data_IF_734800070369
#
_entry.id   IF_734800070369
#
_cell.length_a   1.000
_cell.length_b   1.000
_cell.length_c   1.000
_cell.angle_alpha   90.00
_cell.angle_beta   90.00
_cell.angle_gamma   90.00
#
_symmetry.space_group_name_H-M   'P 1'
#
loop_
_entity.id
_entity.type
_entity.pdbx_description
1 polymer ?
#
# COMPACT_ATOMS: atom_id res chain seq x y z
N UNK A 1 -18.60 5.25 -10.52
CA UNK A 1 -19.07 4.23 -10.51
C UNK A 1 -19.79 4.11 -12.20
N UNK A 2 -20.46 4.90 -12.13
CA UNK A 2 -21.66 4.86 -13.74
C UNK A 2 -20.91 5.35 -15.15
N UNK A 3 -20.09 6.14 -14.90
CA UNK A 3 -19.31 6.67 -15.91
C UNK A 3 -18.37 5.21 -16.45
N UNK A 4 -17.64 4.44 -15.96
CA UNK A 4 -16.85 3.53 -15.54
C UNK A 4 -17.67 2.68 -16.74
N UNK A 5 -18.49 2.05 -15.87
CA UNK A 5 -19.44 1.21 -16.78
C UNK A 5 -20.21 1.61 -17.78
N UNK A 6 -20.39 2.79 -18.10
CA UNK A 6 -20.56 3.22 -19.37
C UNK A 6 -19.63 2.95 -20.38
N UNK A 7 -18.48 3.61 -20.36
CA UNK A 7 -17.31 3.22 -20.85
C UNK A 7 -16.94 1.89 -21.64
N UNK A 8 -17.28 0.47 -20.43
CA UNK A 8 -17.14 -0.84 -20.99
C UNK A 8 -18.47 -1.09 -21.73
N UNK A 9 -20.04 -0.77 -21.40
CA UNK A 9 -20.72 -0.87 -22.01
C UNK A 9 -21.14 -0.39 -23.42
N UNK A 10 -20.56 1.05 -23.87
CA UNK A 10 -20.39 0.87 -25.26
C UNK A 10 -19.02 1.02 -26.02
N UNK A 11 -18.36 -0.28 -25.75
CA UNK A 11 -17.36 -0.99 -26.30
C UNK A 11 -17.99 -2.01 -27.00
N UNK A 12 -19.10 -2.97 -26.87
CA UNK A 12 -19.98 -4.16 -27.48
C UNK A 12 -18.76 -5.18 -27.73
N UNK A 13 -18.51 -5.87 -28.48
CA UNK A 13 -17.35 -6.69 -28.67
C UNK A 13 -15.62 -6.54 -28.70
N UNK A 14 -15.37 -5.06 -28.76
CA UNK A 14 -14.20 -4.86 -29.07
C UNK A 14 -13.15 -4.69 -27.85
N UNK A 15 -12.21 -4.98 -28.07
CA UNK A 15 -11.42 -5.08 -26.83
C UNK A 15 -10.56 -3.61 -26.64
N UNK A 16 -11.14 -2.72 -27.01
CA UNK A 16 -10.80 -0.86 -26.75
C UNK A 16 -11.87 -0.06 -26.52
N UNK A 17 -12.02 0.57 -25.77
CA UNK A 17 -13.11 1.80 -25.65
C UNK A 17 -13.20 2.54 -27.29
N UNK A 18 -14.66 2.78 -27.02
CA UNK A 18 -15.10 3.63 -28.12
C UNK A 18 -14.92 4.86 -27.99
N UNK A 19 -15.25 5.65 -27.12
CA UNK A 19 -15.26 7.01 -26.61
C UNK A 19 -14.03 7.19 -26.25
N UNK A 20 -13.18 8.37 -26.50
CA UNK A 20 -11.63 8.65 -26.74
C UNK A 20 -12.05 9.85 -24.97
N UNK A 21 -13.10 9.92 -24.53
CA UNK A 21 -13.61 10.46 -23.60
C UNK A 21 -13.34 9.58 -22.50
N UNK A 22 -13.21 7.98 -22.68
CA UNK A 22 -12.78 6.84 -21.54
C UNK A 22 -11.23 6.89 -21.38
N UNK A 23 -10.45 7.57 -22.18
CA UNK A 23 -9.10 7.42 -22.31
C UNK A 23 -8.48 8.14 -20.92
N UNK A 24 -7.91 8.10 -19.94
CA UNK A 24 -7.02 9.29 -19.58
C UNK A 24 -6.11 9.89 -20.00
N UNK A 25 -5.60 11.18 -19.88
CA UNK A 25 -4.99 12.03 -20.67
C UNK A 25 -3.76 12.13 -19.63
N UNK A 26 -2.15 10.90 -19.65
CA UNK A 26 -1.52 11.01 -19.26
C UNK A 26 -0.76 12.52 -18.63
N UNK A 27 -0.34 12.66 -17.57
CA UNK A 27 0.59 13.71 -16.84
C UNK A 27 1.91 14.47 -18.33
N UNK A 28 1.92 15.71 -18.91
CA UNK A 28 2.64 16.28 -19.81
C UNK A 28 4.11 16.50 -19.84
N UNK A 29 4.34 16.05 -18.33
CA UNK A 29 5.84 15.78 -17.72
C UNK A 29 6.45 14.13 -18.07
N UNK A 30 5.93 13.53 -18.57
CA UNK A 30 6.26 12.13 -18.68
C UNK A 30 6.76 12.19 -20.13
N UNK A 31 7.42 11.50 -20.59
CA UNK A 31 8.06 11.17 -21.77
C UNK A 31 6.93 11.11 -22.95
N UNK A 32 7.42 11.01 -23.83
CA UNK A 32 5.64 11.36 -24.86
C UNK A 32 5.70 9.38 -24.70
N UNK A 33 6.39 8.73 -25.05
CA UNK A 33 6.34 7.15 -24.94
C UNK A 33 5.71 6.09 -23.90
N UNK A 34 6.21 7.03 -22.84
CA UNK A 34 5.40 6.59 -21.69
C UNK A 34 3.74 7.03 -21.87
N UNK A 35 3.63 8.33 -22.19
CA UNK A 35 2.07 8.50 -22.16
C UNK A 35 1.49 7.90 -23.08
N UNK A 36 2.03 7.59 -24.47
CA UNK A 36 1.44 6.54 -25.62
C UNK A 36 1.47 5.67 -24.73
N UNK A 37 2.22 4.77 -24.22
CA UNK A 37 1.74 2.88 -23.40
C UNK A 37 0.68 3.67 -22.36
N UNK A 38 0.90 4.40 -21.46
CA UNK A 38 -0.63 4.92 -20.57
C UNK A 38 -1.32 4.56 -21.38
N UNK A 39 -2.11 5.51 -22.47
CA UNK A 39 -3.13 5.99 -23.04
C UNK A 39 -3.47 4.57 -24.04
N UNK A 40 -2.41 3.89 -24.61
CA UNK A 40 -2.71 2.83 -25.16
C UNK A 40 -3.27 1.32 -24.08
N UNK A 41 -3.24 1.64 -23.29
CA UNK A 41 -3.54 0.58 -21.92
C UNK A 41 -4.72 0.76 -21.18
N UNK A 42 -4.48 2.25 -21.05
CA UNK A 42 -5.73 2.42 -20.37
C UNK A 42 -7.35 2.82 -21.20
N UNK A 43 -7.41 2.71 -22.24
CA UNK A 43 -8.26 2.16 -23.53
C UNK A 43 -8.15 0.87 -23.79
N UNK A 44 -8.07 0.05 -23.07
CA UNK A 44 -8.52 -1.64 -23.21
C UNK A 44 -9.96 -1.28 -22.11
N UNK A 45 -10.40 -2.43 -22.89
CA UNK A 45 -11.65 -2.74 -21.73
C UNK A 45 -11.37 -3.51 -20.72
N UNK A 46 -10.03 -4.81 -20.87
CA UNK A 46 -9.84 -5.34 -20.15
C UNK A 46 -9.48 -4.16 -18.34
N UNK A 47 -8.35 -3.01 -19.00
CA UNK A 47 -8.43 -2.14 -17.82
C UNK A 47 -9.14 -1.48 -17.47
N UNK A 48 -10.35 -0.80 -18.04
CA UNK A 48 -11.33 -0.16 -17.08
C UNK A 48 -12.06 -1.55 -16.83
N UNK A 49 -12.56 -2.88 -17.12
CA UNK A 49 -12.77 -3.70 -16.03
C UNK A 49 -12.29 -3.79 -14.56
N UNK A 50 -10.45 -3.97 -14.84
CA UNK A 50 -9.81 -4.08 -13.70
C UNK A 50 -10.34 -2.68 -12.56
N UNK A 51 -10.07 -1.64 -13.37
CA UNK A 51 -10.46 -0.35 -12.42
C UNK A 51 -11.61 -0.41 -11.85
N UNK A 52 -12.79 -0.63 -12.40
CA UNK A 52 -13.91 -1.10 -11.78
C UNK A 52 -14.52 -1.79 -11.03
N UNK A 53 -13.44 -3.00 -10.98
CA UNK A 53 -13.41 -4.51 -9.81
C UNK A 53 -13.13 -3.40 -8.49
N UNK A 54 -11.61 -2.60 -9.22
CA UNK A 54 -11.12 -2.26 -7.78
C UNK A 54 -12.01 -1.01 -6.97
N UNK A 55 -12.71 -0.24 -7.69
CA UNK A 55 -13.59 0.72 -7.04
C UNK A 55 -14.61 -0.15 -6.23
N UNK A 56 -15.35 -1.12 -7.27
CA UNK A 56 -16.31 -2.14 -6.37
C UNK A 56 -16.27 -2.82 -5.13
N UNK A 57 -14.76 -3.24 -5.26
CA UNK A 57 -14.34 -4.12 -4.24
C UNK A 57 -13.94 -3.09 -3.04
N UNK A 58 -13.57 -1.67 -3.32
CA UNK A 58 -12.83 -0.82 -1.88
C UNK A 58 -14.55 -0.05 -1.80
N UNK A 59 -15.33 0.17 -2.87
CA UNK A 59 -17.00 0.98 -2.23
C UNK A 59 -17.80 0.15 -1.27
N UNK A 60 -18.20 -1.16 -1.88
CA UNK A 60 -18.83 -2.47 -1.56
C UNK A 60 -17.93 -2.90 0.00
N UNK A 61 -17.52 -2.76 0.41
CA UNK A 61 -16.28 -3.09 1.85
C UNK A 61 -15.85 -4.86 1.59
N UNK A 62 -15.97 -5.03 0.09
CA UNK A 62 -16.01 -6.71 0.05
C UNK A 62 -14.33 -7.13 0.42
N UNK A 63 -13.68 -5.92 0.21
CA UNK A 63 -12.12 -6.22 0.24
C UNK A 63 -12.02 -6.19 2.19
N UNK A 64 -12.98 -6.03 2.79
CA UNK A 64 -12.73 -5.41 4.37
C UNK A 64 -13.34 -6.62 4.64
N UNK A 65 -14.17 -7.29 4.26
CA UNK A 65 -14.53 -8.19 4.59
C UNK A 65 -13.57 -10.18 4.11
N UNK A 66 -13.10 -9.73 3.40
CA UNK A 66 -11.73 -10.88 2.89
C UNK A 66 -10.86 -10.74 3.88
N UNK A 67 -10.67 -9.19 3.76
CA UNK A 67 -9.15 -8.62 4.64
C UNK A 67 -9.61 -9.87 6.47
N UNK A 68 -10.65 -8.82 6.99
CA UNK A 68 -11.38 -9.57 8.42
C UNK A 68 -11.31 -11.28 8.69
N UNK A 69 -11.82 -11.78 7.46
CA UNK A 69 -11.78 -12.94 7.23
C UNK A 69 -9.98 -13.97 7.23
N UNK A 70 -9.58 -12.97 6.61
CA UNK A 70 -7.72 -13.99 6.73
C UNK A 70 -7.05 -13.46 7.72
N UNK A 71 -7.26 -12.18 8.34
CA UNK A 71 -6.79 -11.22 9.49
C UNK A 71 -6.29 -12.16 10.27
N UNK A 72 -4.62 -12.09 10.48
CA UNK A 72 -3.82 -12.79 11.85
C UNK A 72 -3.00 -11.81 12.41
N UNK A 73 -2.51 -11.99 13.38
CA UNK A 73 -1.54 -11.58 14.28
C UNK A 73 -0.27 -11.88 13.48
N UNK A 74 0.47 -11.33 13.66
CA UNK A 74 2.13 -11.01 12.92
C UNK A 74 3.05 -11.34 13.37
N UNK A 75 2.72 -11.70 15.03
CA UNK A 75 3.74 -12.38 15.90
C UNK A 75 4.49 -10.93 16.14
N UNK A 76 5.71 -11.48 16.31
CA UNK A 76 7.20 -10.74 16.31
C UNK A 76 7.64 -9.86 14.87
N UNK A 77 6.68 -9.86 14.03
CA UNK A 77 7.33 -9.36 12.55
C UNK A 77 7.33 -7.65 12.77
N UNK A 78 8.38 -6.92 12.63
CA UNK A 78 8.88 -5.67 12.60
C UNK A 78 7.75 -5.20 11.66
N UNK A 79 7.15 -4.65 12.34
CA UNK A 79 5.78 -3.68 11.32
C UNK A 79 5.52 -1.91 11.80
N UNK A 80 5.59 -0.71 10.75
CA UNK A 80 6.02 0.47 11.57
C UNK A 80 5.14 1.29 10.50
N UNK A 81 3.82 1.48 11.16
CA UNK A 81 2.99 2.41 10.22
C UNK A 81 3.39 3.87 10.26
N UNK A 82 3.74 4.70 9.40
CA UNK A 82 3.44 6.17 9.00
C UNK A 82 2.31 6.77 8.62
N UNK A 83 1.72 7.80 9.52
CA UNK A 83 0.58 8.15 9.07
C UNK A 83 0.83 9.75 9.13
N UNK A 84 0.16 9.91 8.29
CA UNK A 84 0.09 11.23 7.55
C UNK A 84 -0.64 12.62 8.91
N UNK A 85 0.31 13.74 8.95
CA UNK A 85 -0.45 14.21 10.00
C UNK A 85 -1.13 15.52 9.44
N UNK A 86 -0.93 16.00 8.11
CA UNK A 86 -1.98 16.46 7.32
C UNK A 86 -3.58 15.93 6.64
N UNK A 87 -4.56 16.13 7.16
CA UNK A 87 -5.59 15.74 6.74
C UNK A 87 -5.10 15.37 4.86
N UNK A 88 -5.82 14.12 4.43
CA UNK A 88 -5.91 14.23 2.66
C UNK A 88 -6.65 15.54 2.49
N UNK A 89 -6.34 15.64 0.61
CA UNK A 89 -6.26 17.17 0.40
C UNK A 89 -7.58 17.15 -0.30
N UNK A 90 -8.70 16.60 0.43
CA UNK A 90 -9.81 16.02 -0.30
C UNK A 90 -10.73 17.41 -0.37
N UNK A 91 -11.11 17.45 -1.80
CA UNK A 91 -12.42 19.12 -1.85
C UNK A 91 -13.61 18.49 -1.58
N UNK A 92 -13.87 18.62 -0.43
CA UNK A 92 -15.32 18.37 0.34
C UNK A 92 -15.71 20.92 0.83
N UNK A 93 -16.99 20.54 0.15
CA UNK A 93 -17.57 21.86 0.54
C UNK A 93 -18.92 21.42 1.53
N UNK A 94 -19.33 22.84 2.64
CA UNK A 94 -20.39 22.21 3.29
C UNK A 94 -20.02 21.27 4.66
N UNK A 95 -21.50 21.11 5.14
CA UNK A 95 -21.31 20.45 6.21
C UNK A 95 -20.30 19.37 6.03
N UNK A 96 -19.67 18.61 4.60
CA UNK A 96 -18.98 17.70 4.95
C UNK A 96 -17.39 17.89 4.97
N UNK A 97 -16.95 19.26 4.87
CA UNK A 97 -15.60 19.83 5.55
C UNK A 97 -15.82 19.53 7.19
N UNK A 98 -16.70 19.49 7.85
CA UNK A 98 -17.04 19.62 9.61
C UNK A 98 -16.57 18.23 9.77
N UNK A 99 -16.57 17.16 9.00
CA UNK A 99 -16.44 15.45 9.37
C UNK A 99 -15.10 15.62 9.02
N UNK A 100 -13.83 16.28 8.60
CA UNK A 100 -12.51 15.89 8.11
C UNK A 100 -11.63 15.81 9.69
N UNK A 101 -12.24 16.31 10.60
CA UNK A 101 -10.80 15.99 11.75
C UNK A 101 -11.66 14.85 12.23
N UNK A 102 -13.22 14.30 12.52
CA UNK A 102 -13.45 13.30 12.46
C UNK A 102 -13.36 11.67 12.02
N UNK A 103 -13.05 11.90 10.17
CA UNK A 103 -12.61 11.03 9.60
C UNK A 103 -10.83 10.70 9.65
N UNK A 104 -9.96 11.94 9.87
CA UNK A 104 -8.98 12.05 10.71
C UNK A 104 -8.68 11.13 11.78
N UNK A 105 -9.49 11.03 12.70
CA UNK A 105 -9.21 10.81 13.85
C UNK A 105 -9.37 9.07 13.68
N UNK A 106 -10.14 8.62 13.16
CA UNK A 106 -10.79 7.47 12.92
C UNK A 106 -9.68 6.78 12.09
N UNK A 107 -9.01 7.36 11.01
CA UNK A 107 -7.88 7.24 9.89
C UNK A 107 -6.78 6.76 11.19
N UNK A 108 -6.40 7.53 12.10
CA UNK A 108 -5.50 7.23 12.70
C UNK A 108 -5.85 6.10 13.73
N UNK A 109 -6.71 5.98 14.14
CA UNK A 109 -7.24 4.56 14.95
C UNK A 109 -6.65 3.42 14.20
N UNK A 110 -7.57 3.96 12.80
CA UNK A 110 -7.37 2.29 12.47
C UNK A 110 -5.86 1.99 11.88
N UNK A 111 -4.57 3.01 12.00
CA UNK A 111 -3.17 2.87 12.09
C UNK A 111 -2.63 2.12 13.32
N UNK A 112 -3.55 3.03 14.13
CA UNK A 112 -3.08 1.93 15.42
C UNK A 112 -3.45 0.50 15.31
N UNK A 113 -4.52 0.67 14.71
CA UNK A 113 -5.13 -1.22 15.41
C UNK A 113 -4.23 -2.31 13.91
N UNK A 114 -3.43 -1.01 12.94
CA UNK A 114 -2.71 -2.28 11.99
C UNK A 114 -1.24 -2.42 12.43
N UNK A 115 -0.77 -1.15 13.49
CA UNK A 115 0.40 -1.72 13.85
C UNK A 115 0.10 -2.70 15.23
N UNK A 116 -0.90 -2.94 15.84
CA UNK A 116 -1.15 -3.89 16.85
C UNK A 116 -1.23 -5.24 16.57
N UNK A 117 -1.11 -5.30 15.80
CA UNK A 117 -0.91 -6.35 14.68
C UNK A 117 -0.18 -7.23 15.08
N UNK A 118 1.00 -6.57 15.17
CA UNK A 118 2.23 -6.83 15.74
C UNK A 118 2.73 -6.45 16.99
N UNK A 119 3.49 -7.24 17.74
CA UNK A 119 3.66 -7.32 19.42
C UNK A 119 5.36 -6.43 19.30
N UNK A 120 5.87 -5.90 17.52
CA UNK A 120 6.85 -5.08 17.94
C UNK A 120 6.32 -4.17 16.48
N UNK A 121 5.00 -4.22 16.30
CA UNK A 121 4.38 -2.88 15.95
C UNK A 121 4.69 -1.16 16.09
N UNK A 122 4.94 -0.45 15.71
CA UNK A 122 5.34 0.76 16.02
C UNK A 122 4.12 1.60 14.89
N UNK A 123 3.49 2.75 15.42
CA UNK A 123 2.77 3.89 14.33
C UNK A 123 3.15 4.81 15.15
N UNK A 124 3.82 6.45 14.10
CA UNK A 124 3.56 7.93 14.07
C UNK A 124 3.30 8.51 13.07
N UNK A 125 2.35 9.40 13.59
CA UNK A 125 2.44 10.77 13.08
C UNK A 125 3.72 11.83 12.54
N UNK A 126 3.71 12.29 11.14
CA UNK A 126 4.65 12.62 10.36
C UNK A 126 3.81 14.10 10.35
N UNK A 127 3.85 14.80 10.97
CA UNK A 127 2.98 16.32 11.32
C UNK A 127 2.76 17.28 10.50
N UNK A 128 4.05 17.34 9.24
CA UNK A 128 4.01 18.08 8.15
C UNK A 128 3.78 17.33 6.93
N UNK A 129 2.99 16.47 6.88
CA UNK A 129 3.48 15.34 5.83
C UNK A 129 1.57 15.21 5.39
N UNK A 130 1.47 15.35 4.27
CA UNK A 130 0.71 14.71 3.25
C UNK A 130 0.03 13.48 3.07
N UNK A 131 -1.00 12.78 1.96
CA UNK A 131 -0.85 11.67 2.16
C UNK A 131 0.03 10.90 1.12
N UNK A 132 1.22 11.85 0.82
CA UNK A 132 2.32 11.38 0.06
C UNK A 132 3.71 11.57 0.84
N UNK A 133 3.40 11.11 2.10
CA UNK A 133 4.85 11.34 3.13
C UNK A 133 6.00 10.90 2.31
N UNK A 134 6.38 10.36 1.28
CA UNK A 134 7.30 10.03 0.72
C UNK A 134 8.07 11.07 -0.05
N UNK A 135 7.03 11.88 -0.89
CA UNK A 135 7.62 13.12 -1.14
C UNK A 135 7.60 14.05 -0.17
N UNK A 136 7.12 13.92 0.98
CA UNK A 136 7.13 15.55 1.90
C UNK A 136 8.19 15.29 2.76
N UNK A 137 8.61 13.83 3.40
CA UNK A 137 9.30 13.49 4.82
C UNK A 137 10.21 12.88 4.22
N UNK A 138 10.80 12.35 2.69
CA UNK A 138 11.79 11.20 2.55
C UNK A 138 12.90 10.54 3.12
N UNK A 139 13.39 11.70 4.03
CA UNK A 139 14.24 11.03 5.23
C UNK A 139 13.57 10.27 6.48
N UNK A 140 12.39 10.54 6.58
CA UNK A 140 11.46 10.17 7.97
C UNK A 140 10.99 8.68 7.55
N UNK A 141 11.09 8.22 5.83
CA UNK A 141 10.65 7.46 5.25
C UNK A 141 11.61 6.21 5.13
N UNK A 142 12.81 6.51 5.37
CA UNK A 142 14.62 6.03 5.19
C UNK A 142 14.51 5.52 6.43
N UNK A 143 14.38 6.14 7.51
CA UNK A 143 14.66 5.61 9.02
C UNK A 143 14.01 4.66 9.77
N UNK A 144 12.73 4.42 8.49
CA UNK A 144 11.99 3.46 9.11
C UNK A 144 11.88 2.41 8.58
N UNK A 145 12.36 2.36 7.30
CA UNK A 145 13.16 1.37 6.57
C UNK A 145 14.64 0.75 7.05
N UNK A 146 15.26 1.54 7.54
CA UNK A 146 16.54 1.60 8.35
C UNK A 146 16.21 0.89 9.41
N UNK A 147 15.28 0.99 10.71
CA UNK A 147 14.84 0.54 11.59
C UNK A 147 14.42 -0.59 11.62
N UNK A 148 13.29 -1.21 10.77
CA UNK A 148 12.87 -2.31 10.21
C UNK A 148 13.66 -3.60 9.78
N UNK A 149 14.79 -2.87 9.15
CA UNK A 149 15.46 -3.70 8.68
C UNK A 149 16.91 -4.01 10.04
N UNK A 150 17.46 -3.46 10.78
CA UNK A 150 17.92 -3.42 12.11
C UNK A 150 17.19 -4.35 13.03
N UNK A 151 16.05 -4.18 13.24
CA UNK A 151 14.98 -5.34 13.96
C UNK A 151 15.03 -6.23 13.06
N UNK A 152 14.78 -6.95 11.82
CA UNK A 152 14.63 -7.96 11.31
C UNK A 152 16.28 -8.40 11.76
N UNK A 153 17.31 -8.15 11.33
CA UNK A 153 18.32 -8.57 11.69
C UNK A 153 18.89 -8.74 13.07
N UNK A 154 18.09 -8.61 14.14
CA UNK A 154 18.25 -8.98 15.36
C UNK A 154 17.39 -10.16 16.01
N UNK A 155 17.11 -10.86 14.77
CA UNK A 155 15.64 -12.08 15.10
C UNK A 155 16.09 -13.24 14.74
N UNK A 156 17.57 -13.39 13.96
CA UNK A 156 18.33 -14.68 13.36
C UNK A 156 18.87 -15.16 14.74
N UNK A 157 18.32 -16.11 15.10
CA UNK A 157 19.14 -16.79 15.94
C UNK A 157 20.19 -17.75 15.04
N UNK A 158 21.54 -17.48 15.34
CA UNK A 158 22.59 -18.04 14.73
C UNK A 158 22.95 -18.98 15.89
N UNK A 159 22.07 -19.96 15.10
CA UNK A 159 22.63 -21.61 15.91
C UNK A 159 24.19 -21.51 16.01
N UNK A 160 24.43 -21.37 16.62
CA UNK A 160 26.23 -21.62 17.19
C UNK A 160 26.15 -23.19 17.04
N UNK A 161 27.10 -23.81 15.69
CA UNK A 161 27.24 -24.93 15.58
C UNK A 161 28.48 -25.44 16.61
N UNK A 162 28.47 -26.15 17.17
CA UNK A 162 29.55 -26.49 18.36
C UNK A 162 30.61 -26.86 17.38
N UNK A 163 31.72 -25.89 18.09
CA UNK A 163 32.89 -26.50 17.10
C UNK A 163 33.26 -28.02 17.22
N UNK A 164 33.48 -28.92 15.92
CA UNK A 164 33.43 -29.67 15.76
C UNK A 164 35.31 -30.12 16.40
N UNK A 165 35.44 -31.15 17.44
CA UNK A 165 37.14 -30.99 18.05
C UNK A 165 37.27 -31.85 16.55
N UNK A 166 38.65 -31.15 15.85
CA UNK A 166 39.53 -32.19 15.05
C UNK A 166 40.30 -33.15 15.45
N UNK A 167 40.27 -34.15 15.38
CA UNK A 167 41.43 -35.81 15.88
C UNK A 167 42.45 -35.16 16.14
N UNK A 168 43.40 -35.93 16.01
CA UNK A 168 43.40 -37.69 16.14
C UNK A 168 44.91 -38.18 17.56
N UNK A 169 44.42 -39.31 17.75
CA UNK A 169 45.59 -40.03 17.72
C UNK A 169 45.33 -41.83 18.07
N UNK A 170 45.83 -42.47 17.34
CA UNK A 170 46.24 -43.93 17.60
C UNK A 170 45.65 -44.73 18.37
N UNK A 171 45.45 -45.72 18.60
CA UNK A 171 45.71 -46.80 19.24
C UNK A 171 46.90 -47.55 18.92
N UNK A 172 47.33 -48.01 20.22
CA UNK A 172 48.88 -49.25 20.14
C UNK A 172 48.30 -50.38 20.50
N UNK A 173 48.46 -51.69 20.13
CA UNK A 173 48.15 -53.10 20.69
C UNK A 173 46.97 -53.39 19.63
#
# INVERSE_FOLDING_TARGET
>A
MAGLQACIDGAAEQERVSNPDCVAVPPKEYPIELREVMQQRDGLIAAKRSQLSLFQSMFSGVDSRQLRAAWRNLGDIPVTVLSAGLPPPIPLEGEAKEDVPLMQAEWWKMHDEIAQVSSRGTRRTVADATHYIYLDQPGIVLDAIDTMRAGAAGAVPREVRPKGKTGPQRRDR
#
